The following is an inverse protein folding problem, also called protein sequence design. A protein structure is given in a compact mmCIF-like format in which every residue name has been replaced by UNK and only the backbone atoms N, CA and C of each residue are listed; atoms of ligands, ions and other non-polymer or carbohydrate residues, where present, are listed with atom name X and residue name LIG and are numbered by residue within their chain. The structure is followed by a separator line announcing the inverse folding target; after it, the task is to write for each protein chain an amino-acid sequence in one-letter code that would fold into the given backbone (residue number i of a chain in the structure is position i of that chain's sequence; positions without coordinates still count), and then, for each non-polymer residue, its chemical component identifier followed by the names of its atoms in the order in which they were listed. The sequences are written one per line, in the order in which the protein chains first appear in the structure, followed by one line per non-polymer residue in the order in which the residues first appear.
data_IF_560261078392
#
_entry.id   IF_560261078392
#
_cell.length_a   1.000
_cell.length_b   1.000
_cell.length_c   1.000
_cell.angle_alpha   90.00
_cell.angle_beta   90.00
_cell.angle_gamma   90.00
#
_symmetry.space_group_name_H-M   'P 1'
#
loop_
_entity.id
_entity.type
_entity.pdbx_description
1 polymer ?
#
# COMPACT_ATOMS: atom_id res chain seq x y z
N UNK A 1 40.27 17.72 -9.04
CA UNK A 1 39.21 18.52 -8.50
C UNK A 1 37.62 17.16 -8.43
N UNK A 2 37.34 17.24 -7.47
CA UNK A 2 36.36 17.02 -6.95
C UNK A 2 35.20 17.69 -6.74
N UNK A 3 34.13 17.48 -7.66
CA UNK A 3 32.75 18.07 -8.19
C UNK A 3 31.89 18.12 -6.98
N UNK A 4 31.02 18.18 -6.42
CA UNK A 4 30.01 17.99 -5.43
C UNK A 4 28.76 17.47 -5.74
N UNK A 5 28.46 16.06 -6.08
CA UNK A 5 27.38 15.70 -6.62
C UNK A 5 26.02 16.40 -5.82
N UNK A 6 25.54 17.24 -6.53
CA UNK A 6 24.08 17.67 -5.68
C UNK A 6 22.76 16.84 -5.45
N UNK A 7 23.27 16.25 -4.06
CA UNK A 7 22.17 15.31 -3.76
C UNK A 7 20.72 16.18 -4.26
N UNK A 8 20.00 15.37 -5.40
CA UNK A 8 18.24 16.01 -5.63
C UNK A 8 17.58 15.82 -4.38
N UNK A 9 16.56 17.08 -4.41
CA UNK A 9 15.88 16.91 -2.83
C UNK A 9 15.19 15.77 -2.49
N UNK A 10 15.32 14.94 -1.68
CA UNK A 10 14.18 14.49 -0.75
C UNK A 10 13.60 13.67 -1.10
N UNK A 11 13.95 12.41 -0.85
CA UNK A 11 12.92 11.01 -0.57
C UNK A 11 11.27 11.31 -0.46
N UNK A 12 10.97 10.40 -2.12
CA UNK A 12 9.39 9.87 -2.21
C UNK A 12 9.40 8.57 -1.00
N UNK A 13 10.40 8.19 -0.59
CA UNK A 13 10.62 7.50 0.58
C UNK A 13 9.85 7.92 2.09
N UNK A 14 9.78 9.09 2.15
CA UNK A 14 9.28 9.57 3.35
C UNK A 14 8.04 10.22 3.35
N UNK A 15 7.25 10.28 2.24
CA UNK A 15 6.20 10.83 2.06
C UNK A 15 4.75 9.35 2.30
N UNK A 16 4.63 9.32 3.75
CA UNK A 16 3.47 8.05 3.86
C UNK A 16 2.43 8.77 3.24
N UNK A 17 2.34 7.40 1.92
CA UNK A 17 1.32 7.29 1.15
C UNK A 17 -0.11 6.69 1.68
N UNK A 18 -1.52 7.08 1.33
CA UNK A 18 -2.39 5.92 1.29
C UNK A 18 -2.76 4.92 -0.03
N UNK A 19 -2.54 4.04 -0.16
CA UNK A 19 -2.64 2.99 -1.71
C UNK A 19 -3.50 2.42 -1.23
N UNK A 20 -4.69 2.35 -2.07
CA UNK A 20 -5.59 1.07 -2.48
C UNK A 20 -5.33 0.13 -2.91
N UNK A 21 -5.36 -1.11 -2.99
CA UNK A 21 -4.58 -2.42 -3.72
C UNK A 21 -5.85 -3.24 -3.84
N UNK A 22 -6.02 -3.57 -5.16
CA UNK A 22 -6.91 -4.93 -5.43
C UNK A 22 -6.02 -6.13 -5.57
N UNK A 23 -6.70 -6.60 -5.90
CA UNK A 23 -5.77 -8.19 -5.93
C UNK A 23 -4.71 -8.26 -4.88
N UNK A 24 -4.51 -7.96 -3.72
CA UNK A 24 -4.23 -8.07 -2.67
C UNK A 24 -2.78 -9.07 -2.38
N UNK A 25 -4.26 -10.23 -2.68
CA UNK A 25 -3.60 -11.68 -2.00
C UNK A 25 -3.29 -13.04 -3.33
N UNK A 26 -2.84 -11.65 -4.85
CA UNK A 26 -2.14 -12.74 -5.83
C UNK A 26 -0.65 -11.86 -6.11
N UNK A 27 -0.26 -13.02 -6.83
CA UNK A 27 1.33 -13.20 -6.55
C UNK A 27 2.22 -11.74 -6.73
N UNK A 28 1.76 -11.35 -7.41
CA UNK A 28 2.26 -9.45 -7.48
C UNK A 28 1.69 -9.04 -6.06
N UNK A 29 0.08 -8.48 -6.09
CA UNK A 29 -0.04 -7.99 -4.91
C UNK A 29 0.39 -8.36 -3.62
N UNK A 30 0.37 -9.43 -3.60
CA UNK A 30 1.69 -9.72 -1.84
C UNK A 30 2.46 -9.29 -1.77
N UNK A 31 3.74 -9.34 -2.68
CA UNK A 31 4.82 -8.87 -2.68
C UNK A 31 4.24 -7.32 -2.52
N UNK A 32 3.78 -6.89 -2.75
CA UNK A 32 3.53 -5.00 -3.07
C UNK A 32 3.27 -4.69 -1.84
N UNK A 33 2.30 -5.49 -1.27
CA UNK A 33 1.55 -5.05 0.24
C UNK A 33 2.61 -5.51 1.05
N UNK A 34 3.17 -6.75 0.94
CA UNK A 34 4.46 -6.52 2.17
C UNK A 34 5.54 -5.39 1.98
N UNK A 35 5.50 -4.89 0.99
CA UNK A 35 6.89 -3.85 0.79
C UNK A 35 6.38 -2.47 1.06
N UNK A 36 4.89 -2.09 0.86
CA UNK A 36 4.56 -0.76 1.51
C UNK A 36 3.99 -0.97 2.76
N UNK A 37 3.84 -1.63 3.39
CA UNK A 37 3.55 -2.07 4.87
C UNK A 37 5.04 -2.08 5.43
N UNK A 38 6.13 -2.86 4.83
CA UNK A 38 7.28 -2.57 5.57
C UNK A 38 7.88 -1.03 5.57
N UNK A 39 7.55 -0.32 4.70
CA UNK A 39 8.02 0.82 4.35
C UNK A 39 7.03 2.45 5.20
N UNK A 40 6.35 1.71 5.79
CA UNK A 40 5.21 2.46 6.57
C UNK A 40 3.65 2.87 6.11
N UNK A 41 3.78 2.51 5.08
CA UNK A 41 2.64 3.70 4.21
C UNK A 41 1.43 2.76 4.29
N UNK A 42 0.29 3.38 4.31
CA UNK A 42 -0.83 3.05 4.71
C UNK A 42 -1.70 2.15 3.29
N UNK A 43 -1.79 0.90 3.45
CA UNK A 43 -2.12 0.08 2.59
C UNK A 43 -3.77 -0.35 2.96
N UNK A 44 -4.35 -0.09 2.03
CA UNK A 44 -5.98 -0.77 2.06
C UNK A 44 -6.14 -1.51 1.02
N UNK A 45 -6.40 -2.69 1.73
CA UNK A 45 -6.85 -3.98 0.55
C UNK A 45 -8.03 -4.13 0.10
N UNK A 46 -8.22 -3.55 -1.17
CA UNK A 46 -10.18 -3.81 -1.48
C UNK A 46 -9.86 -5.61 -2.40
N UNK A 47 -11.04 -6.05 -1.21
CA UNK A 47 -11.62 -7.71 -1.52
C UNK A 47 -12.75 -7.58 -1.49
N UNK A 48 -13.09 -8.76 -2.26
CA UNK A 48 -14.69 -9.42 -2.37
C UNK A 48 -14.99 -10.22 -1.14
N UNK A 49 -13.87 -10.57 0.19
CA UNK A 49 -13.85 -11.54 0.48
C UNK A 49 -12.41 -11.05 1.74
N UNK A 50 -13.26 -10.64 2.68
CA UNK A 50 -12.18 -9.97 3.85
C UNK A 50 -11.77 -11.04 4.83
N UNK A 51 -12.54 -11.87 5.01
CA UNK A 51 -11.56 -13.16 5.87
C UNK A 51 -10.89 -13.97 5.51
N UNK A 52 -10.73 -14.19 4.00
CA UNK A 52 -10.01 -15.21 3.08
C UNK A 52 -8.64 -14.58 2.83
N UNK A 53 -8.67 -12.71 2.70
CA UNK A 53 -7.73 -12.10 2.66
C UNK A 53 -7.06 -11.75 4.01
N UNK A 54 -7.60 -11.48 5.08
CA UNK A 54 -6.79 -11.32 6.49
C UNK A 54 -6.29 -12.43 6.54
N UNK A 55 -6.72 -13.96 6.32
CA UNK A 55 -6.10 -14.99 6.15
C UNK A 55 -4.33 -15.14 5.32
N UNK A 56 -5.02 -14.26 4.46
CA UNK A 56 -3.39 -14.28 3.37
C UNK A 56 -2.50 -13.65 3.70
N UNK A 57 -2.60 -12.59 4.24
CA UNK A 57 -2.33 -11.32 4.43
C UNK A 57 -1.58 -11.04 5.55
N UNK A 58 -0.84 -11.44 6.24
CA UNK A 58 -0.55 -11.73 7.81
C UNK A 58 0.28 -10.18 8.44
N UNK A 59 0.05 -9.31 7.40
CA UNK A 59 0.97 -8.23 7.82
C UNK A 59 0.28 -7.12 8.39
N UNK A 60 0.98 -6.69 9.56
CA UNK A 60 0.47 -5.36 10.59
C UNK A 60 0.34 -4.48 9.25
N UNK A 61 -0.96 -3.35 9.76
CA UNK A 61 -1.09 -2.17 9.25
C UNK A 61 -2.05 -1.64 8.50
N UNK A 62 -2.56 -3.41 7.79
CA UNK A 62 -3.05 -3.76 6.53
C UNK A 62 -4.94 -2.69 7.04
N UNK A 63 -5.50 -1.95 6.26
CA UNK A 63 -6.94 -1.89 6.35
C UNK A 63 -7.65 -3.00 5.35
N UNK A 64 -8.53 -3.56 5.57
CA UNK A 64 -9.32 -4.46 4.66
C UNK A 64 -10.74 -3.47 4.33
N UNK A 65 -11.24 -4.04 3.29
CA UNK A 65 -12.56 -3.44 2.21
C UNK A 65 -13.11 -4.11 1.96
N UNK A 66 -14.55 -4.40 1.76
CA UNK A 66 -15.54 -5.28 1.21
C UNK A 66 -15.67 -4.27 0.03
N UNK A 67 -16.24 -4.97 -0.55
CA UNK A 67 -16.98 -3.93 -2.45
C UNK A 67 -17.79 -3.14 -1.72
N UNK A 68 -18.79 -3.39 -0.98
CA UNK A 68 -19.87 -1.92 -0.46
C UNK A 68 -18.88 -0.91 -0.25
N UNK A 69 -17.51 -1.02 0.55
CA UNK A 69 -16.71 0.10 0.82
C UNK A 69 -15.62 0.41 -0.32
N UNK A 70 -15.57 -0.03 -1.27
CA UNK A 70 -14.62 0.15 -2.39
C UNK A 70 -14.61 2.06 -2.12
N UNK A 71 -16.11 2.62 -2.62
CA UNK A 71 -15.65 4.12 -2.76
C UNK A 71 -15.44 4.95 -2.30
N UNK A 72 -16.00 4.38 -0.80
CA UNK A 72 -15.23 4.79 0.50
C UNK A 72 -13.53 4.78 0.84
N UNK A 73 -13.05 3.62 0.49
CA UNK A 73 -11.72 3.39 0.19
C UNK A 73 -10.60 4.18 -0.20
N UNK A 74 -11.50 4.19 -1.85
CA UNK A 74 -10.61 5.11 -2.62
C UNK A 74 -10.47 6.35 -2.17
N UNK A 75 -11.71 6.98 -2.04
CA UNK A 75 -12.39 8.02 -1.75
C UNK A 75 -10.67 8.57 -0.61
N UNK A 76 -9.48 9.70 -0.95
CA UNK A 76 -8.45 9.96 -0.40
C UNK A 76 -7.20 9.21 -0.27
N UNK A 77 -7.39 8.26 -1.23
CA UNK A 77 -6.00 7.36 -1.60
C UNK A 77 -4.92 8.43 -2.45
N UNK A 78 -3.79 8.18 -2.22
CA UNK A 78 -3.13 8.77 -2.93
C UNK A 78 -2.38 8.07 -4.32
N UNK A 79 -3.10 6.29 -4.18
CA UNK A 79 -3.10 5.94 -5.45
C UNK A 79 -3.86 4.58 -5.39
N UNK A 80 -4.42 3.86 -6.84
CA UNK A 80 -4.41 2.95 -6.43
C UNK A 80 -4.15 1.52 -7.40
#
# INVERSE_FOLDING_TARGET
MCVPMAAAPNSEADRKMIVSITGATGLVGSRLVSKLASQGHQVRVLTRDVQAAKGKLPFPGLRFFSQAQWAAAIAGSTGV
#
